data_IF_555769872368
#
_entry.id   IF_555769872368
#
_cell.length_a   1.000
_cell.length_b   1.000
_cell.length_c   1.000
_cell.angle_alpha   90.00
_cell.angle_beta   90.00
_cell.angle_gamma   90.00
#
_symmetry.space_group_name_H-M   'P 1'
#
loop_
_entity.id
_entity.type
_entity.pdbx_description
1 polymer ?
#
# COMPACT_ATOMS: atom_id res chain seq x y z
N UNK A 1 -5.19 23.64 -0.86
CA UNK A 1 -4.62 21.84 0.08
C UNK A 1 -3.52 21.90 0.19
N UNK A 2 -2.79 21.04 1.42
CA UNK A 2 -1.37 21.11 1.31
C UNK A 2 -1.09 20.01 0.81
N UNK A 3 0.21 19.66 0.39
CA UNK A 3 0.44 18.28 -0.31
C UNK A 3 1.89 17.41 0.75
N UNK A 4 1.02 16.35 0.76
CA UNK A 4 2.29 15.11 1.65
C UNK A 4 3.90 14.68 0.89
N UNK A 5 4.80 14.70 1.47
CA UNK A 5 6.14 14.77 1.42
C UNK A 5 6.51 13.59 0.98
N UNK A 6 6.50 13.42 -0.24
CA UNK A 6 7.08 11.94 -0.84
C UNK A 6 8.36 11.67 0.07
N UNK A 7 9.32 12.35 0.43
CA UNK A 7 10.46 12.12 1.28
C UNK A 7 9.68 11.18 2.83
N UNK A 8 9.01 11.77 3.40
CA UNK A 8 8.62 11.31 4.64
C UNK A 8 8.02 9.96 4.62
N UNK A 9 7.25 9.60 3.18
CA UNK A 9 6.62 8.98 2.87
C UNK A 9 7.60 7.76 2.68
N UNK A 10 8.62 7.70 2.26
CA UNK A 10 9.72 6.74 1.95
C UNK A 10 10.48 6.54 3.17
N UNK A 11 10.50 7.64 4.07
CA UNK A 11 11.54 7.55 4.93
C UNK A 11 10.67 6.23 6.21
N UNK A 12 9.69 6.63 5.98
CA UNK A 12 8.46 5.75 7.19
C UNK A 12 8.57 4.50 6.55
N UNK A 13 7.75 4.26 5.44
CA UNK A 13 7.94 2.86 4.68
C UNK A 13 9.30 2.01 4.66
N UNK A 14 10.44 2.59 4.59
CA UNK A 14 11.97 1.75 4.33
C UNK A 14 12.29 1.69 6.04
N UNK A 15 11.85 2.96 6.67
CA UNK A 15 12.01 2.22 8.37
C UNK A 15 11.16 0.98 9.13
N UNK A 16 10.15 0.75 8.55
CA UNK A 16 9.05 -0.46 9.28
C UNK A 16 9.11 -1.55 8.34
N UNK A 17 9.70 -1.42 7.33
CA UNK A 17 10.13 -2.32 6.46
C UNK A 17 11.03 -2.79 6.54
N UNK A 18 12.20 -2.26 7.11
CA UNK A 18 13.60 -2.59 7.25
C UNK A 18 13.65 -3.16 8.77
N UNK A 19 12.83 -2.79 9.68
CA UNK A 19 12.66 -3.58 11.12
C UNK A 19 13.05 -5.30 11.28
N UNK A 20 11.68 -5.87 10.90
CA UNK A 20 12.04 -7.34 10.63
C UNK A 20 13.03 -8.09 10.06
N UNK A 21 13.64 -7.13 9.22
CA UNK A 21 14.85 -7.62 8.29
C UNK A 21 15.96 -7.65 9.77
N UNK A 22 15.82 -6.25 10.35
CA UNK A 22 17.01 -6.61 11.40
C UNK A 22 16.70 -7.14 12.73
N UNK A 23 15.71 -7.39 12.88
CA UNK A 23 15.42 -8.44 13.80
C UNK A 23 15.57 -9.90 13.10
N UNK A 24 15.18 -10.41 11.93
CA UNK A 24 15.94 -11.88 11.87
C UNK A 24 16.78 -11.80 11.62
N UNK A 25 18.05 -11.05 11.11
CA UNK A 25 19.63 -11.09 11.15
C UNK A 25 19.97 -10.80 12.70
N UNK A 26 19.50 -10.00 13.52
CA UNK A 26 19.95 -10.44 14.89
C UNK A 26 19.63 -11.69 15.25
N UNK A 27 18.38 -12.41 15.06
CA UNK A 27 18.16 -13.43 15.59
C UNK A 27 18.80 -14.12 15.24
N UNK A 28 19.31 -14.50 13.75
CA UNK A 28 20.22 -15.15 13.06
C UNK A 28 21.60 -15.50 14.09
N UNK A 29 22.13 -14.38 14.42
CA UNK A 29 23.64 -14.18 15.00
C UNK A 29 23.10 -14.32 16.36
N UNK A 30 22.68 -14.42 17.14
CA UNK A 30 22.01 -14.89 18.67
C UNK A 30 21.86 -16.18 18.35
N UNK A 31 21.40 -16.70 17.72
CA UNK A 31 21.42 -18.57 17.61
C UNK A 31 22.39 -19.16 17.12
N UNK A 32 23.35 -18.70 16.17
CA UNK A 32 24.83 -18.87 15.99
C UNK A 32 25.85 -18.67 16.58
N UNK A 33 25.72 -17.82 17.97
CA UNK A 33 26.93 -17.42 18.72
C UNK A 33 27.30 -18.65 19.71
N UNK A 34 28.74 -18.65 19.23
CA UNK A 34 29.13 -20.21 19.94
C UNK A 34 28.56 -21.26 19.58
N UNK A 35 28.00 -21.91 18.14
CA UNK A 35 28.03 -23.08 17.94
C UNK A 35 29.00 -23.33 16.76
N UNK A 36 29.04 -24.27 16.19
CA UNK A 36 30.09 -25.03 15.46
C UNK A 36 29.16 -25.69 13.95
N UNK A 37 27.67 -25.77 14.43
CA UNK A 37 26.97 -25.98 13.05
C UNK A 37 25.74 -25.12 13.15
N UNK A 38 25.74 -24.23 12.04
CA UNK A 38 25.03 -23.25 11.62
C UNK A 38 23.11 -23.68 11.87
N UNK A 39 22.15 -22.85 12.89
CA UNK A 39 21.19 -23.38 12.79
C UNK A 39 20.35 -22.35 12.38
N UNK A 40 19.35 -22.97 11.55
CA UNK A 40 18.15 -21.82 11.03
C UNK A 40 16.99 -21.81 12.20
N UNK A 41 16.35 -20.47 11.65
CA UNK A 41 15.40 -20.17 12.46
C UNK A 41 14.23 -20.86 11.65
N UNK A 42 13.37 -21.15 12.86
CA UNK A 42 11.80 -21.97 12.06
C UNK A 42 10.82 -21.39 11.29
N UNK A 43 10.44 -21.88 10.63
CA UNK A 43 9.64 -21.06 9.54
C UNK A 43 8.36 -20.41 10.13
N UNK A 44 7.70 -21.39 11.35
CA UNK A 44 7.01 -20.44 12.45
C UNK A 44 7.34 -19.18 13.25
N UNK A 45 8.91 -19.29 12.93
CA UNK A 45 9.33 -17.84 13.74
C UNK A 45 9.82 -16.69 12.85
N UNK A 46 10.05 -17.13 11.98
CA UNK A 46 10.20 -15.91 10.43
C UNK A 46 9.07 -15.20 10.11
N UNK A 47 7.70 -16.52 9.90
CA UNK A 47 6.30 -16.00 10.15
C UNK A 47 6.02 -14.61 10.81
N UNK A 48 5.98 -15.32 12.39
CA UNK A 48 5.61 -14.35 13.24
C UNK A 48 6.31 -13.12 13.23
N UNK A 49 7.56 -13.24 13.15
CA UNK A 49 8.45 -11.97 12.67
C UNK A 49 7.64 -10.90 11.68
N UNK A 50 7.67 -11.79 10.80
CA UNK A 50 7.57 -10.79 9.55
C UNK A 50 6.00 -10.46 9.65
N UNK A 51 5.21 -11.27 10.00
CA UNK A 51 3.31 -10.60 10.23
C UNK A 51 3.45 -9.95 11.15
N UNK A 52 4.12 -10.05 12.40
CA UNK A 52 3.63 -8.74 13.57
C UNK A 52 4.42 -7.32 13.05
N UNK A 53 5.20 -7.44 12.29
CA UNK A 53 5.76 -6.18 11.64
C UNK A 53 5.36 -5.37 10.60
N UNK A 54 4.72 -6.59 9.70
CA UNK A 54 3.43 -5.71 8.88
C UNK A 54 2.45 -5.52 9.37
N UNK A 55 1.80 -5.69 10.53
CA UNK A 55 0.76 -5.51 11.26
C UNK A 55 1.27 -3.98 11.70
N UNK A 56 2.53 -3.73 12.37
CA UNK A 56 2.81 -2.61 12.85
C UNK A 56 2.80 -1.66 12.24
N UNK A 57 3.24 -2.31 10.79
CA UNK A 57 3.94 -0.80 9.91
C UNK A 57 2.63 -0.52 9.60
N UNK A 58 1.51 -1.07 8.82
CA UNK A 58 0.25 -0.48 8.45
C UNK A 58 -0.97 0.11 9.50
N UNK A 59 -0.55 -0.46 10.97
CA UNK A 59 -1.33 0.16 11.79
C UNK A 59 -0.52 1.58 12.02
N UNK A 60 0.87 1.55 12.04
CA UNK A 60 1.68 3.16 12.17
C UNK A 60 1.36 4.08 11.17
N UNK A 61 1.31 3.23 9.98
CA UNK A 61 1.18 4.33 9.22
C UNK A 61 -0.70 5.17 8.98
N UNK A 62 -1.66 4.12 9.32
CA UNK A 62 -2.90 4.31 9.30
C UNK A 62 -2.99 5.49 10.47
N UNK A 63 -1.76 5.36 11.53
CA UNK A 63 -1.86 6.69 12.74
C UNK A 63 -1.67 7.42 12.34
N UNK A 64 -0.65 7.98 11.43
CA UNK A 64 0.42 8.79 11.21
C UNK A 64 -0.75 9.49 9.56
N UNK A 65 -1.47 8.88 9.17
CA UNK A 65 -2.02 9.47 8.23
C UNK A 65 -3.38 10.00 8.72
N UNK A 66 -4.15 9.48 9.68
CA UNK A 66 -5.17 9.79 10.12
C UNK A 66 -4.63 11.32 11.37
N UNK A 67 -4.02 10.99 11.55
CA UNK A 67 -3.25 12.63 12.60
C UNK A 67 -2.93 13.77 11.68
N UNK A 68 -2.38 13.69 10.41
CA UNK A 68 -2.69 14.10 9.54
C UNK A 68 -4.70 15.12 8.65
N UNK A 69 -5.44 13.54 8.61
CA UNK A 69 -6.45 14.39 8.19
C UNK A 69 -7.41 14.75 9.12
N UNK A 70 -7.04 14.66 10.50
CA UNK A 70 -7.54 15.32 11.50
C UNK A 70 -7.79 16.80 11.55
N UNK A 71 -6.56 17.17 10.60
CA UNK A 71 -5.98 18.67 10.83
C UNK A 71 -6.54 19.27 9.04
N UNK A 72 -6.59 18.80 8.50
CA UNK A 72 -6.50 18.82 6.83
C UNK A 72 -8.32 18.60 6.72
N UNK A 73 -8.84 17.77 6.96
CA UNK A 73 -9.81 17.42 6.63
C UNK A 73 -10.05 16.57 5.74
N UNK A 74 -11.45 15.97 5.32
CA UNK A 74 -11.72 15.13 4.22
C UNK A 74 -12.01 15.79 2.78
N UNK A 75 -11.88 15.20 2.03
CA UNK A 75 -12.41 15.46 0.57
C UNK A 75 -13.93 15.45 0.48
N UNK A 76 -14.55 16.57 0.08
CA UNK A 76 -15.82 16.31 0.18
C UNK A 76 -16.75 16.56 1.31
N UNK A 77 -15.67 16.51 2.61
CA UNK A 77 -16.51 16.87 3.56
C UNK A 77 -17.18 17.55 4.01
N UNK A 78 -17.06 18.86 3.67
CA UNK A 78 -18.25 19.90 3.74
C UNK A 78 -19.65 19.78 2.95
N UNK A 79 -19.91 18.66 2.43
CA UNK A 79 -20.92 17.86 1.80
C UNK A 79 -21.18 16.76 2.28
N UNK A 80 -20.52 16.05 2.56
CA UNK A 80 -20.79 14.19 3.26
C UNK A 80 -19.81 13.99 4.21
N UNK A 81 -20.35 13.54 5.13
CA UNK A 81 -19.66 12.70 6.47
C UNK A 81 -19.04 11.65 6.07
N UNK A 82 -17.45 11.25 6.19
CA UNK A 82 -16.85 9.83 6.17
C UNK A 82 -17.82 8.45 6.72
N UNK A 83 -18.11 7.51 6.04
CA UNK A 83 -18.69 6.39 6.58
C UNK A 83 -18.01 5.99 7.63
N UNK A 84 -19.32 5.13 8.35
CA UNK A 84 -18.95 4.00 9.54
C UNK A 84 -19.00 3.22 9.57
N UNK A 85 -18.34 2.15 10.15
CA UNK A 85 -18.32 0.68 10.29
C UNK A 85 -19.61 0.27 10.56
N UNK A 86 -19.89 -0.44 9.23
CA UNK A 86 -21.67 -0.96 9.26
C UNK A 86 -21.90 -1.91 10.55
N UNK A 87 -23.30 -1.69 10.98
CA UNK A 87 -23.84 -2.63 12.20
C UNK A 87 -23.53 -3.96 11.69
N UNK A 88 -23.11 -4.58 12.91
CA UNK A 88 -22.82 -6.22 12.39
C UNK A 88 -21.55 -6.38 12.12
N UNK A 89 -20.71 -5.41 11.15
CA UNK A 89 -19.44 -5.81 10.78
C UNK A 89 -18.25 -5.33 11.53
N UNK A 90 -18.17 -5.14 12.99
CA UNK A 90 -17.18 -5.24 13.73
C UNK A 90 -16.02 -6.01 13.75
N UNK A 91 -16.43 -7.18 13.95
CA UNK A 91 -15.49 -8.36 13.83
C UNK A 91 -15.15 -8.76 12.52
N UNK A 92 -15.94 -8.78 11.61
CA UNK A 92 -14.99 -8.78 9.46
C UNK A 92 -13.65 -7.75 9.37
N UNK A 93 -14.46 -6.53 10.42
CA UNK A 93 -13.11 -5.50 10.05
C UNK A 93 -12.40 -5.50 10.66
N UNK A 94 -12.42 -5.77 12.11
CA UNK A 94 -11.42 -5.77 13.32
C UNK A 94 -10.41 -7.16 12.94
N UNK A 95 -11.13 -8.69 12.17
CA UNK A 95 -10.51 -9.77 12.11
C UNK A 95 -9.95 -9.63 10.74
N UNK A 96 -10.10 -9.47 9.45
CA UNK A 96 -10.06 -9.32 8.10
C UNK A 96 -8.32 -8.43 8.14
N UNK A 97 -7.98 -7.25 8.74
CA UNK A 97 -6.48 -7.03 8.43
C UNK A 97 -5.45 -7.61 8.76
N UNK A 98 -5.21 -8.26 10.20
CA UNK A 98 -4.89 -9.47 10.67
C UNK A 98 -4.56 -10.78 9.88
N UNK A 99 -5.71 -11.32 9.28
CA UNK A 99 -5.95 -12.32 8.63
C UNK A 99 -5.64 -12.27 6.77
N UNK A 100 -5.83 -11.18 6.30
CA UNK A 100 -4.85 -10.50 5.11
C UNK A 100 -3.68 -10.12 5.25
N UNK A 101 -3.16 -9.19 6.59
CA UNK A 101 -1.46 -9.31 6.55
C UNK A 101 -0.82 -10.67 6.85
N UNK A 102 -1.57 -11.85 7.38
CA UNK A 102 -0.78 -12.95 7.69
C UNK A 102 -0.77 -13.83 6.47
N UNK A 103 -2.03 -13.90 5.40
CA UNK A 103 -2.19 -14.65 4.10
C UNK A 103 -1.19 -14.22 3.31
N UNK A 104 -0.90 -12.66 3.33
CA UNK A 104 0.35 -12.03 2.27
C UNK A 104 1.78 -12.24 2.68
N UNK A 105 1.80 -12.61 4.11
CA UNK A 105 3.18 -12.70 4.49
C UNK A 105 3.40 -14.11 4.24
N UNK A 106 2.84 -14.97 4.63
CA UNK A 106 2.59 -16.65 4.55
C UNK A 106 2.93 -16.78 2.83
N UNK A 107 1.97 -16.34 1.78
CA UNK A 107 2.68 -16.55 0.52
C UNK A 107 4.16 -16.08 0.20
N UNK A 108 4.30 -14.56 0.64
CA UNK A 108 5.59 -14.33 0.18
C UNK A 108 6.94 -15.24 1.06
N UNK A 109 6.74 -15.56 1.84
CA UNK A 109 7.23 -16.73 2.87
C UNK A 109 7.73 -18.13 1.92
N UNK A 110 6.20 -18.69 1.66
CA UNK A 110 6.27 -19.98 0.61
C UNK A 110 6.80 -19.67 -0.45
N UNK A 111 6.93 -18.40 -1.48
CA UNK A 111 7.34 -18.46 -2.88
C UNK A 111 8.23 -18.13 -2.57
N UNK A 112 9.16 -17.13 -1.99
CA UNK A 112 10.40 -16.71 -2.05
C UNK A 112 11.56 -16.01 -1.13
N UNK A 113 11.24 -16.86 -0.19
CA UNK A 113 12.08 -17.09 0.94
C UNK A 113 12.99 -18.22 0.71
N UNK A 114 14.68 -18.27 1.46
CA UNK A 114 15.35 -18.99 0.99
C UNK A 114 16.22 -18.48 2.08
N UNK A 115 16.03 -20.28 3.30
CA UNK A 115 16.58 -20.00 5.02
C UNK A 115 17.97 -19.85 4.84
N UNK A 116 19.30 -20.38 3.24
CA UNK A 116 20.19 -19.65 3.53
C UNK A 116 20.61 -18.53 3.05
N UNK A 117 19.68 -17.64 2.54
CA UNK A 117 19.73 -16.18 2.27
C UNK A 117 19.56 -15.52 3.61
N UNK A 118 20.76 -14.89 4.08
CA UNK A 118 20.16 -14.12 5.26
C UNK A 118 19.79 -12.34 4.90
N UNK A 119 18.98 -11.66 5.77
CA UNK A 119 19.12 -10.40 5.65
C UNK A 119 20.65 -9.47 5.04
N UNK A 120 21.26 -9.43 5.99
CA UNK A 120 22.37 -9.05 5.87
C UNK A 120 23.49 -8.80 4.22
N UNK A 121 23.28 -10.54 3.89
CA UNK A 121 23.95 -10.69 2.39
C UNK A 121 23.23 -10.07 1.09
N UNK A 122 21.83 -9.78 1.15
CA UNK A 122 20.97 -9.35 0.33
C UNK A 122 21.40 -7.92 0.31
N UNK A 123 21.46 -7.30 1.33
CA UNK A 123 21.42 -5.54 1.82
C UNK A 123 22.57 -4.84 1.46
N UNK A 124 23.82 -6.21 1.74
CA UNK A 124 25.13 -5.69 0.92
C UNK A 124 25.34 -6.12 -0.69
N UNK A 125 24.85 -6.79 -0.86
CA UNK A 125 25.35 -7.09 -2.37
C UNK A 125 24.92 -6.21 -3.32
N UNK A 126 26.86 -5.64 -3.93
CA UNK A 126 26.58 -4.81 -4.64
C UNK A 126 25.32 -4.78 -5.39
N UNK A 127 25.19 -3.35 -6.10
CA UNK A 127 23.83 -2.97 -6.93
C UNK A 127 22.65 -3.45 -6.22
N UNK A 128 22.37 -4.10 -4.87
CA UNK A 128 21.03 -4.40 -4.72
C UNK A 128 19.92 -3.10 -4.48
N UNK A 129 20.47 -1.82 -3.51
CA UNK A 129 19.80 -1.16 -3.60
C UNK A 129 19.29 -0.49 -4.72
N UNK A 130 20.09 -0.62 -5.80
CA UNK A 130 19.83 0.31 -7.01
C UNK A 130 18.95 -0.51 -7.47
N UNK A 131 19.01 -2.16 -7.40
CA UNK A 131 17.63 -2.35 -7.76
C UNK A 131 16.37 -2.57 -7.47
N UNK A 132 16.57 -2.30 -6.08
CA UNK A 132 15.50 -1.96 -5.27
C UNK A 132 14.93 -0.39 -5.57
N UNK A 133 15.53 0.42 -5.96
CA UNK A 133 15.32 1.55 -6.33
C UNK A 133 14.46 1.16 -7.57
N UNK A 134 14.47 0.62 -8.58
CA UNK A 134 13.79 0.52 -9.90
C UNK A 134 12.71 -0.78 -9.26
N UNK A 135 12.62 -1.61 -8.31
CA UNK A 135 11.90 -2.61 -8.00
C UNK A 135 10.80 -2.54 -7.66
N UNK A 136 10.66 -0.79 -6.62
CA UNK A 136 9.74 -0.40 -5.97
C UNK A 136 8.61 -0.13 -7.04
N UNK A 137 9.00 0.56 -8.13
CA UNK A 137 7.98 1.43 -9.12
C UNK A 137 7.93 -0.08 -10.11
N UNK A 138 8.81 -0.39 -10.24
CA UNK A 138 8.38 -1.58 -11.95
C UNK A 138 7.51 -2.67 -10.88
N UNK A 139 7.44 -3.32 -10.03
CA UNK A 139 6.73 -4.20 -9.18
C UNK A 139 5.48 -3.24 -9.04
N UNK A 140 5.24 -2.20 -8.27
CA UNK A 140 3.78 -1.60 -7.94
C UNK A 140 3.39 -0.93 -9.40
N UNK A 141 4.02 -0.65 -10.45
CA UNK A 141 2.70 -0.81 -12.09
C UNK A 141 2.82 -1.94 -12.19
N UNK A 142 2.95 -3.16 -12.10
CA UNK A 142 3.03 -4.76 -12.68
C UNK A 142 1.85 -5.32 -11.89
N UNK A 143 1.35 -4.54 -10.41
CA UNK A 143 0.97 -5.23 -9.75
C UNK A 143 -0.35 -4.23 -9.87
N UNK A 144 -0.21 -2.71 -10.01
CA UNK A 144 -1.00 -2.30 -10.22
C UNK A 144 -1.86 -2.87 -11.80
N UNK A 145 -1.14 -3.42 -12.61
CA UNK A 145 -1.79 -3.96 -14.27
C UNK A 145 -2.73 -4.74 -13.52
N UNK A 146 -2.35 -5.97 -12.85
CA UNK A 146 -3.39 -7.23 -12.44
C UNK A 146 -4.19 -6.61 -11.66
N UNK A 147 -4.25 -5.90 -11.00
CA UNK A 147 -5.39 -5.12 -10.07
C UNK A 147 -6.41 -4.18 -10.38
N UNK A 148 -5.59 -3.69 -11.76
CA UNK A 148 -6.56 -2.67 -12.74
C UNK A 148 -7.59 -3.60 -13.75
N UNK A 149 -7.00 -4.71 -13.95
CA UNK A 149 -7.82 -5.85 -14.95
C UNK A 149 -8.82 -6.33 -14.22
N UNK A 150 -8.71 -6.92 -13.18
CA UNK A 150 -9.61 -7.37 -12.09
C UNK A 150 -10.88 -6.38 -11.25
N UNK A 151 -10.28 -5.30 -11.53
CA UNK A 151 -11.04 -4.15 -10.63
C UNK A 151 -11.91 -3.79 -11.90
N UNK A 152 -11.34 -3.48 -12.88
CA UNK A 152 -12.26 -3.19 -13.87
C UNK A 152 -12.99 -4.53 -14.61
N UNK A 153 -12.94 -5.03 -14.56
CA UNK A 153 -13.65 -6.33 -15.00
C UNK A 153 -14.94 -6.53 -13.80
N UNK A 154 -15.02 -6.57 -12.65
CA UNK A 154 -15.60 -6.18 -11.62
C UNK A 154 -16.88 -5.24 -11.97
N UNK A 155 -16.50 -4.31 -12.54
CA UNK A 155 -17.41 -2.55 -12.85
C UNK A 155 -17.63 -3.12 -14.34
N UNK A 156 -17.46 -3.51 -15.27
CA UNK A 156 -18.06 -3.82 -16.41
C UNK A 156 -18.80 -5.54 -16.63
N UNK A 157 -17.90 -6.19 -16.20
CA UNK A 157 -18.70 -7.88 -16.43
C UNK A 157 -19.66 -7.65 -15.00
N UNK A 158 -21.03 -8.16 -15.75
CA UNK A 158 -22.01 -7.96 -14.42
C UNK A 158 -21.85 -9.22 -13.01
N UNK A 159 -21.88 -9.86 -13.94
CA UNK A 159 -21.30 -11.40 -13.03
C UNK A 159 -20.27 -11.56 -12.14
N UNK A 160 -19.20 -10.35 -12.49
CA UNK A 160 -18.14 -10.42 -11.38
C UNK A 160 -18.44 -9.13 -10.40
N UNK A 161 -19.42 -8.47 -10.76
CA UNK A 161 -19.94 -7.08 -9.50
C UNK A 161 -19.94 -7.78 -8.08
N UNK A 162 -20.65 -8.93 -7.97
CA UNK A 162 -21.17 -9.41 -7.38
C UNK A 162 -19.77 -9.53 -5.77
N UNK A 163 -18.23 -9.97 -6.40
CA UNK A 163 -17.44 -9.76 -5.97
C UNK A 163 -16.81 -8.76 -5.59
N UNK A 164 -17.16 -7.63 -6.24
CA UNK A 164 -16.65 -6.20 -5.35
C UNK A 164 -18.17 -5.28 -4.86
N UNK A 165 -19.12 -5.55 -4.98
CA UNK A 165 -20.05 -4.69 -4.95
C UNK A 165 -20.28 -4.32 -3.27
N UNK A 166 -19.81 -4.77 -1.74
CA UNK A 166 -19.33 -4.83 -1.08
C UNK A 166 -18.69 -4.09 -0.37
N UNK A 167 -17.41 -4.02 -1.06
CA UNK A 167 -16.46 -2.76 -1.47
C UNK A 167 -16.90 -1.36 -1.36
N UNK A 168 -17.72 -1.35 -2.51
CA UNK A 168 -18.25 0.04 -2.82
C UNK A 168 -19.52 0.50 -2.17
N UNK A 169 -20.05 -0.71 -0.96
CA UNK A 169 -21.19 -0.02 0.10
C UNK A 169 -20.69 1.08 0.75
N UNK A 170 -19.28 1.08 0.60
CA UNK A 170 -18.70 2.09 1.42
C UNK A 170 -18.34 3.27 -0.14
N UNK A 171 -19.08 4.29 0.17
CA UNK A 171 -19.16 5.49 -0.88
C UNK A 171 -17.98 6.58 -0.63
N UNK A 172 -17.57 6.99 0.87
CA UNK A 172 -16.81 7.57 1.71
C UNK A 172 -16.16 7.19 2.37
N UNK A 173 -15.00 5.88 2.11
CA UNK A 173 -14.55 4.97 2.87
C UNK A 173 -13.86 6.04 3.69
N UNK A 174 -13.37 5.17 5.42
CA UNK A 174 -12.34 4.93 5.87
C UNK A 174 -11.34 4.39 5.89
N UNK A 175 -10.03 4.28 6.48
CA UNK A 175 -9.05 3.24 6.52
C UNK A 175 -9.54 2.63 6.71
N UNK A 176 -10.00 1.94 8.01
CA UNK A 176 -10.48 0.79 8.33
C UNK A 176 -11.68 0.00 7.73
N UNK A 177 -12.06 0.65 6.44
CA UNK A 177 -13.06 0.11 5.68
C UNK A 177 -11.94 -0.28 4.49
N UNK A 178 -11.22 -0.54 4.51
CA UNK A 178 -10.00 -0.87 3.21
C UNK A 178 -9.77 -2.74 3.00
N UNK A 179 -10.33 -3.10 3.95
CA UNK A 179 -10.29 -4.76 4.01
C UNK A 179 -11.99 -4.62 4.07
N UNK A 180 -12.90 -3.81 4.11
CA UNK A 180 -14.32 -4.40 4.22
C UNK A 180 -14.98 -4.71 2.35
N UNK A 181 -14.53 -6.06 2.49
CA UNK A 181 -14.68 -6.50 1.00
C UNK A 181 -14.79 -8.00 1.04
N UNK A 182 -15.50 -8.40 0.29
CA UNK A 182 -16.12 -10.27 0.17
C UNK A 182 -14.64 -11.00 -0.07
N UNK A 183 -14.79 -12.10 0.50
CA UNK A 183 -13.07 -12.84 0.90
C UNK A 183 -12.61 -12.73 -0.36
N UNK A 184 -13.54 -13.13 -1.27
CA UNK A 184 -12.44 -13.08 -2.90
C UNK A 184 -11.75 -12.24 -3.42
N UNK A 185 -12.45 -11.06 -3.32
CA UNK A 185 -12.08 -9.67 -3.90
C UNK A 185 -10.88 -9.68 -2.33
N UNK A 186 -11.17 -10.01 -1.78
CA UNK A 186 -9.60 -9.32 -0.36
C UNK A 186 -8.70 -10.63 -0.58
N UNK A 187 -9.10 -11.91 -0.66
CA UNK A 187 -7.88 -13.19 -1.05
C UNK A 187 -6.74 -12.25 -2.76
N UNK A 188 -7.63 -12.22 -3.39
CA UNK A 188 -7.10 -11.23 -5.09
C UNK A 188 -6.52 -10.15 -4.63
N UNK A 189 -7.06 -9.37 -3.61
CA UNK A 189 -5.88 -7.89 -3.63
C UNK A 189 -4.70 -8.30 -3.01
N UNK A 190 -5.12 -8.86 -1.93
CA UNK A 190 -3.98 -9.30 -0.89
C UNK A 190 -3.33 -10.49 -1.50
N UNK A 191 -3.01 -11.58 -2.16
CA UNK A 191 -2.28 -12.49 -2.48
C UNK A 191 -2.23 -12.87 -3.90
N UNK A 192 -3.39 -12.63 -5.18
CA UNK A 192 -3.77 -13.13 -5.88
C UNK A 192 -2.23 -12.00 -7.04
N UNK A 193 -2.57 -10.70 -6.95
CA UNK A 193 -2.24 -9.46 -7.76
C UNK A 193 -0.87 -9.57 -7.05
N UNK A 194 -0.54 -9.77 -5.99
CA UNK A 194 0.48 -9.52 -5.98
C UNK A 194 1.41 -10.58 -6.15
N UNK A 195 1.32 -11.84 -6.32
CA UNK A 195 1.72 -13.04 -6.74
C UNK A 195 1.89 -12.76 -8.59
N UNK A 196 1.10 -12.63 -8.93
CA UNK A 196 0.58 -12.21 -10.57
C UNK A 196 2.01 -11.62 -10.73
N UNK A 197 2.15 -10.15 -10.02
CA UNK A 197 2.59 -9.45 -10.42
C UNK A 197 4.01 -9.78 -10.02
N UNK A 198 4.65 -10.63 -8.81
CA UNK A 198 5.75 -11.13 -9.14
C UNK A 198 6.44 -12.54 -10.20
N UNK A 199 5.45 -13.31 -10.20
CA UNK A 199 5.52 -14.06 -11.69
C UNK A 199 5.92 -13.15 -12.77
N UNK A 200 4.91 -11.92 -12.82
CA UNK A 200 5.31 -11.61 -13.88
C UNK A 200 7.17 -10.46 -14.27
N UNK A 201 7.61 -10.26 -13.31
CA UNK A 201 8.82 -9.88 -12.92
C UNK A 201 9.67 -11.15 -12.93
N UNK A 202 9.61 -11.85 -12.47
CA UNK A 202 10.17 -13.52 -12.78
C UNK A 202 10.02 -13.99 -14.25
N UNK A 203 9.35 -13.97 -14.60
CA UNK A 203 9.27 -13.96 -16.68
C UNK A 203 9.93 -12.85 -17.14
N UNK A 204 9.95 -11.73 -16.78
CA UNK A 204 10.62 -11.61 -17.32
C UNK A 204 11.94 -11.03 -16.99
N UNK A 205 12.61 -11.31 -16.25
CA UNK A 205 14.10 -12.27 -15.79
C UNK A 205 14.55 -10.60 -14.96
N UNK A 206 13.81 -9.86 -14.28
CA UNK A 206 13.76 -8.75 -13.41
C UNK A 206 14.28 -9.31 -12.03
N UNK A 207 15.28 -8.91 -11.38
CA UNK A 207 15.88 -9.53 -10.16
C UNK A 207 15.17 -8.53 -8.65
N UNK A 208 14.30 -9.81 -8.31
CA UNK A 208 13.11 -9.44 -7.04
C UNK A 208 13.32 -10.28 -6.43
N UNK A 209 14.38 -10.57 -5.87
CA UNK A 209 14.88 -11.32 -4.03
C UNK A 209 13.31 -10.76 -3.35
N UNK A 210 13.39 -12.11 -1.86
CA UNK A 210 12.39 -12.02 -1.09
C UNK A 210 12.38 -10.79 -0.18
N UNK A 211 13.91 -10.18 0.09
CA UNK A 211 13.84 -8.65 1.07
C UNK A 211 13.24 -7.84 -0.21
N UNK A 212 13.91 -7.78 -1.12
CA UNK A 212 13.13 -6.33 -2.66
C UNK A 212 11.31 -6.53 -2.41
N UNK A 213 11.55 -8.13 -2.61
CA UNK A 213 9.42 -8.38 -2.70
C UNK A 213 8.82 -7.60 -1.32
N UNK A 214 9.32 -7.78 -0.10
CA UNK A 214 8.97 -7.84 1.25
C UNK A 214 8.76 -6.50 1.12
N UNK A 215 10.03 -5.12 0.47
CA UNK A 215 9.75 -4.03 0.57
C UNK A 215 8.89 -3.36 0.31
N UNK A 216 8.56 -4.00 -1.61
CA UNK A 216 7.68 -3.53 -2.30
C UNK A 216 6.47 -3.90 -2.09
N UNK A 217 6.01 -4.95 -1.07
CA UNK A 217 4.66 -5.22 -0.60
C UNK A 217 4.35 -4.02 0.79
N UNK A 218 5.26 -3.73 1.29
CA UNK A 218 5.20 -2.17 2.07
C UNK A 218 4.94 -0.98 1.40
N UNK A 219 5.06 -0.39 0.42
CA UNK A 219 4.85 0.52 -0.55
C UNK A 219 3.62 0.18 -1.15
N UNK A 220 3.43 -0.90 -1.87
CA UNK A 220 2.33 -1.50 -2.01
C UNK A 220 0.61 -1.09 -1.11
N UNK A 221 1.04 -1.67 0.12
CA UNK A 221 0.39 -1.47 1.15
C UNK A 221 -0.05 -0.36 1.86
N UNK A 222 0.87 0.62 2.04
CA UNK A 222 1.14 1.92 2.63
C UNK A 222 0.12 2.74 1.08
N UNK A 223 0.49 2.79 -0.20
CA UNK A 223 -0.35 3.09 -0.88
C UNK A 223 -1.97 2.65 -0.78
N UNK A 224 -2.74 1.94 -0.66
CA UNK A 224 -3.26 0.63 -0.50
C UNK A 224 -4.49 0.96 0.55
N UNK A 225 -3.76 1.53 1.53
CA UNK A 225 -3.89 1.93 3.14
C UNK A 225 -4.56 3.55 2.91
N UNK A 226 -3.69 4.56 2.39
CA UNK A 226 -3.50 5.85 1.56
C UNK A 226 -5.02 6.27 1.26
N UNK A 227 -5.30 5.43 0.35
CA UNK A 227 -6.29 5.73 -0.83
C UNK A 227 -7.44 5.85 -0.17
N UNK A 228 -7.62 5.25 0.88
CA UNK A 228 -8.90 4.98 1.75
C UNK A 228 -9.26 5.59 2.56
N UNK A 229 -7.83 6.44 3.10
CA UNK A 229 -8.31 8.04 4.11
C UNK A 229 -9.48 9.11 4.05
N UNK A 230 -9.44 8.88 2.44
CA UNK A 230 -10.37 10.77 2.31
C UNK A 230 -9.94 11.45 2.86
N UNK A 231 -8.47 11.29 2.79
CA UNK A 231 -7.76 13.04 3.17
C UNK A 231 -7.87 14.05 2.33
N UNK A 232 -8.34 15.37 2.57
CA UNK A 232 -8.01 16.70 1.82
C UNK A 232 -6.58 17.26 1.88
N UNK A 233 -5.72 16.07 1.34
CA UNK A 233 -4.30 16.72 1.14
C UNK A 233 -3.83 15.57 -0.81
N UNK A 234 -3.05 16.70 -1.14
CA UNK A 234 -2.27 15.83 -2.21
C UNK A 234 -1.27 15.18 -1.56
N UNK A 235 -1.47 13.76 -1.74
CA UNK A 235 -0.79 12.58 -1.04
C UNK A 235 -0.74 11.65 -2.48
N UNK A 236 0.44 11.70 -3.15
CA UNK A 236 0.27 10.28 -3.89
C UNK A 236 0.97 9.13 -3.35
N UNK A 237 0.86 7.91 -4.00
CA UNK A 237 1.66 6.37 -3.90
C UNK A 237 3.33 6.84 -4.01
N UNK A 238 3.59 6.76 -3.11
CA UNK A 238 5.35 7.08 -3.29
C UNK A 238 6.24 6.63 -3.73
N UNK A 239 6.01 6.04 -5.27
CA UNK A 239 7.17 5.56 -6.51
C UNK A 239 8.38 6.22 -6.48
N UNK A 240 9.55 5.11 -6.44
CA UNK A 240 10.98 6.25 -6.93
C UNK A 240 10.38 6.50 -8.39
N UNK A 241 9.61 6.43 -9.42
CA UNK A 241 9.10 6.76 -10.47
C UNK A 241 8.27 7.93 -10.58
N UNK A 242 7.52 8.43 -9.22
CA UNK A 242 6.59 9.34 -9.02
C UNK A 242 6.62 10.64 -9.98
N UNK A 243 8.41 11.34 -10.20
CA UNK A 243 8.54 12.23 -11.16
C UNK A 243 8.00 12.26 -12.19
N UNK A 244 8.21 11.02 -13.06
CA UNK A 244 7.99 10.31 -14.44
C UNK A 244 6.27 10.70 -14.39
N UNK A 245 5.53 10.05 -13.24
CA UNK A 245 4.29 9.72 -13.68
C UNK A 245 3.66 11.02 -13.46
N UNK A 246 4.16 11.86 -12.61
CA UNK A 246 3.50 13.03 -12.16
C UNK A 246 3.78 13.81 -13.64
N UNK A 247 4.61 13.84 -14.73
CA UNK A 247 5.08 14.41 -15.80
C UNK A 247 4.28 13.89 -16.90
N UNK A 248 3.75 12.83 -17.01
CA UNK A 248 2.69 12.40 -17.22
C UNK A 248 1.44 12.25 -17.04
N UNK A 249 1.46 13.60 -15.82
CA UNK A 249 -0.08 13.36 -14.90
C UNK A 249 -1.02 12.17 -14.51
N UNK A 250 -0.27 11.19 -14.41
CA UNK A 250 -0.89 9.35 -14.14
C UNK A 250 -0.18 9.04 -12.64
N UNK A 251 0.31 9.72 -12.26
CA UNK A 251 0.11 9.82 -10.63
C UNK A 251 -1.17 9.18 -10.35
N UNK A 252 -1.30 8.73 -9.17
CA UNK A 252 -2.24 8.57 -8.28
C UNK A 252 -2.40 9.30 -7.21
N UNK A 253 -3.37 9.89 -6.59
CA UNK A 253 -3.53 10.85 -5.28
C UNK A 253 -4.73 10.31 -4.46
N UNK A 254 -5.10 10.49 -3.55
CA UNK A 254 -6.17 10.12 -2.72
C UNK A 254 -7.76 10.36 -3.15
N UNK A 255 -7.69 11.39 -3.80
CA UNK A 255 -8.86 12.01 -4.60
C UNK A 255 -9.41 10.62 -5.58
N UNK A 256 -8.45 10.38 -6.41
CA UNK A 256 -8.68 8.95 -7.65
C UNK A 256 -9.56 8.50 -7.53
N UNK A 257 -9.00 7.67 -6.08
CA UNK A 257 -9.70 6.04 -5.63
C UNK A 257 -10.75 6.81 -4.80
N UNK A 258 -11.09 7.63 -4.03
CA UNK A 258 -12.56 8.59 -3.12
C UNK A 258 -13.43 8.97 -4.35
N UNK A 259 -13.15 9.07 -5.52
CA UNK A 259 -14.15 9.72 -6.67
C UNK A 259 -14.59 8.40 -6.87
N UNK A 260 -13.52 7.20 -7.28
CA UNK A 260 -13.63 5.86 -7.44
C UNK A 260 -15.05 5.31 -6.69
N UNK A 261 -14.39 5.27 -5.51
CA UNK A 261 -15.44 4.93 -4.49
C UNK A 261 -17.37 5.75 -4.33
N UNK A 262 -17.67 6.83 -4.78
CA UNK A 262 -18.00 7.69 -4.60
C UNK A 262 -19.00 7.72 -5.93
N UNK A 263 -18.68 7.51 -7.41
CA UNK A 263 -19.45 6.94 -8.16
C UNK A 263 -19.78 5.59 -8.45
N UNK A 264 -19.53 4.65 -8.48
CA UNK A 264 -19.69 3.46 -7.70
C UNK A 264 -20.26 2.50 -8.75
N UNK A 265 -20.82 1.32 -9.14
CA UNK A 265 -21.27 0.79 -10.69
C UNK A 265 -21.50 1.26 -11.98
N UNK A 266 -20.58 0.58 -12.38
CA UNK A 266 -20.60 1.15 -14.17
C UNK A 266 -20.73 2.22 -14.07
N UNK A 267 -20.46 3.34 -13.66
CA UNK A 267 -20.42 5.18 -14.12
C UNK A 267 -19.29 5.57 -13.47
N UNK A 268 -18.11 4.55 -12.89
CA UNK A 268 -16.71 4.67 -12.34
C UNK A 268 -15.16 4.96 -13.39
N UNK A 269 -14.66 5.24 -12.84
CA UNK A 269 -13.05 5.80 -13.71
C UNK A 269 -12.35 5.40 -12.31
N UNK A 270 -10.81 5.21 -12.84
CA UNK A 270 -9.57 4.80 -11.90
C UNK A 270 -9.80 3.88 -11.31
N UNK A 271 -9.40 3.01 -12.14
CA UNK A 271 -9.92 1.16 -11.24
C UNK A 271 -7.95 1.08 -10.94
N UNK A 272 -7.17 2.27 -11.14
CA UNK A 272 -5.91 1.73 -10.75
C UNK A 272 -5.78 1.70 -9.03
N UNK A 273 -4.57 1.23 -8.22
CA UNK A 273 -4.25 1.66 -7.10
C UNK A 273 -2.61 2.17 -6.54
N UNK A 274 -1.85 2.33 -7.11
CA UNK A 274 -0.83 2.94 -7.64
C UNK A 274 -0.23 3.64 -8.56
N UNK A 275 -1.11 3.85 -9.59
CA UNK A 275 -1.18 4.18 -10.05
C UNK A 275 -2.10 5.08 -11.35
N UNK A 276 -2.53 5.76 -11.70
CA UNK A 276 -3.39 6.32 -12.97
C UNK A 276 -2.93 5.87 -14.42
N UNK A 277 -1.91 4.91 -14.42
CA UNK A 277 -0.89 4.78 -16.07
C UNK A 277 -1.83 3.88 -17.12
N UNK A 278 -2.73 2.74 -16.45
CA UNK A 278 -3.34 1.46 -16.89
C UNK A 278 -4.75 2.40 -17.26
N UNK A 279 -5.03 3.66 -16.14
CA UNK A 279 -6.28 4.08 -16.68
C UNK A 279 -6.30 5.52 -17.85
N UNK A 280 -4.70 5.63 -18.28
CA UNK A 280 -4.65 6.13 -18.80
C UNK A 280 -4.86 5.61 -20.68
N UNK A 281 -3.89 4.64 -20.18
CA UNK A 281 -3.98 3.61 -21.49
C UNK A 281 -5.02 3.28 -22.34
N UNK A 282 -6.25 2.84 -21.16
CA UNK A 282 -7.07 2.06 -21.68
C UNK A 282 -8.27 2.99 -20.97
N UNK A 283 -8.68 4.43 -21.48
CA UNK A 283 -9.42 5.50 -21.15
C UNK A 283 -10.05 5.10 -20.17
N UNK A 284 -10.31 4.91 -18.92
CA UNK A 284 -10.68 4.88 -17.96
C UNK A 284 -9.92 6.15 -16.57
N UNK A 285 -9.68 6.86 -16.98
CA UNK A 285 -9.13 8.16 -15.93
C UNK A 285 -10.16 8.96 -16.08
N UNK A 286 -10.81 8.99 -14.45
CA UNK A 286 -11.49 10.52 -14.55
C UNK A 286 -11.20 11.75 -14.01
N UNK A 287 -11.26 13.27 -13.85
CA UNK A 287 -11.34 13.94 -13.64
C UNK A 287 -11.49 14.28 -11.99
N UNK A 288 -9.95 14.97 -11.71
CA UNK A 288 -10.40 15.36 -10.58
C UNK A 288 -10.83 16.56 -10.00
N UNK A 289 -11.52 17.05 -8.71
CA UNK A 289 -12.50 18.03 -8.75
C UNK A 289 -11.76 18.93 -7.78
N UNK A 290 -10.91 18.11 -6.41
CA UNK A 290 -10.50 18.69 -5.66
C UNK A 290 -8.94 19.04 -6.12
N UNK A 291 -8.53 17.93 -6.29
CA UNK A 291 -6.53 17.85 -5.80
C UNK A 291 -6.26 17.95 -7.65
N UNK A 292 -6.76 19.34 -8.01
CA UNK A 292 -6.64 20.27 -8.76
C UNK A 292 -5.38 21.19 -8.57
N UNK A 293 -4.41 21.77 -9.61
CA UNK A 293 -3.33 22.82 -9.26
C UNK A 293 -3.67 23.44 -8.48
N UNK A 294 -4.88 24.19 -9.38
CA UNK A 294 -5.02 25.32 -8.45
C UNK A 294 -5.53 25.68 -7.31
N UNK A 295 -6.12 24.20 -6.81
CA UNK A 295 -6.31 24.35 -5.29
C UNK A 295 -4.56 23.92 -4.26
N UNK A 296 -3.71 23.60 -5.03
CA UNK A 296 -2.87 22.88 -4.27
C UNK A 296 -1.86 24.53 -3.77
N UNK A 297 -1.52 24.59 -2.39
CA UNK A 297 -0.60 25.51 -2.04
C UNK A 297 0.96 24.58 -1.55
N UNK A 298 1.53 24.52 -2.79
CA UNK A 298 3.35 24.18 -2.52
C UNK A 298 3.81 24.53 -1.62
N UNK A 299 3.69 26.15 -0.49
CA UNK A 299 4.40 26.46 0.15
C UNK A 299 4.01 25.61 1.72
N UNK A 300 2.79 24.97 1.54
CA UNK A 300 2.47 23.58 2.80
C UNK A 300 2.04 22.63 2.61
N UNK A 301 3.70 21.91 2.77
CA UNK A 301 3.80 20.77 2.96
C UNK A 301 4.08 20.39 3.94
N UNK A 302 3.57 18.81 4.04
CA UNK A 302 3.44 18.33 5.81
C UNK A 302 4.11 16.97 5.48
N UNK A 303 5.01 16.86 6.46
CA UNK A 303 5.78 15.22 6.35
C UNK A 303 4.86 14.57 7.57
N UNK A 304 4.69 13.10 6.55
CA UNK A 304 4.32 12.21 7.61
C UNK A 304 5.45 12.04 9.17
N UNK A 305 4.71 12.21 9.83
CA UNK A 305 5.63 11.70 11.50
C UNK A 305 5.99 10.24 11.16
N UNK A 306 7.29 10.19 11.83
CA UNK A 306 7.71 8.96 12.15
C UNK A 306 7.20 8.08 12.92
N UNK A 307 6.81 8.70 14.07
CA UNK A 307 6.48 8.37 15.23
C UNK A 307 5.33 9.23 15.95
N UNK A 308 4.47 8.27 16.96
CA UNK A 308 3.38 9.34 17.11
C UNK A 308 2.35 10.16 16.11
N UNK A 309 2.08 11.27 16.36
CA UNK A 309 0.90 11.77 15.74
C UNK A 309 1.42 12.97 15.41
N UNK A 310 1.26 13.79 14.23
CA UNK A 310 1.12 15.15 13.72
C UNK A 310 0.51 16.04 14.51
N UNK A 311 1.30 16.99 15.07
CA UNK A 311 1.35 17.74 16.02
C UNK A 311 0.74 19.45 15.25
N UNK A 312 0.53 19.53 14.05
CA UNK A 312 0.31 20.90 13.09
C UNK A 312 1.21 21.94 13.06
N UNK A 313 1.31 22.64 12.19
CA UNK A 313 2.30 23.77 12.15
C UNK A 313 1.45 25.01 12.90
N UNK A 314 2.02 25.45 13.95
CA UNK A 314 1.86 26.16 14.92
C UNK A 314 1.35 27.89 13.82
N UNK A 315 0.13 28.14 13.49
CA UNK A 315 -0.11 29.39 12.78
C UNK A 315 -1.09 29.47 11.09
N UNK A 316 -1.27 28.63 10.85
CA UNK A 316 -2.06 28.40 9.56
C UNK A 316 -2.99 27.76 9.58
N UNK A 317 -3.82 28.25 10.39
CA UNK A 317 -5.26 28.13 9.88
C UNK A 317 -6.44 29.03 9.11
#
# INVERSE_FOLDING_TARGET
MPYISQRSQHRRILFYGLVPLLVHQIAIITLNCGVTSPRLLSATGIFANYALFFFLAVRQDGLAIKSVARQVGYLDGDVHPRDRIPRGSKTKVFLSLPALISLRTAMTLVVAYNPSSQPIGSLSRPGWWVWLFFNISIYCIILDFWYYCAHRACHEIHSLWKFHSLHHTTKHPIMRLASYADLEQGIFDICVAPLLAYLTMRVANIPLDFYSWWICLQYAAHSETAGHSGMRAYLTAPLTFSGALQSLGVEIVIEDHDLHHRKGYRKTCNYGKQSRLWDLVFGTRGERLETIPANLDWNWGIDLPLFGAYQGQDGKT
#
